data_IF_306853962326
#
_entry.id   IF_306853962326
#
_cell.length_a   1.000
_cell.length_b   1.000
_cell.length_c   1.000
_cell.angle_alpha   90.00
_cell.angle_beta   90.00
_cell.angle_gamma   90.00
#
_symmetry.space_group_name_H-M   'P 1'
#
loop_
_entity.id
_entity.type
_entity.pdbx_description
1 polymer ?
#
# COMPACT_ATOMS: atom_id res chain seq x y z
N UNK A 1 -4.77 -9.08 31.06
CA UNK A 1 -4.91 -9.32 29.96
C UNK A 1 -5.68 -8.51 29.13
N UNK A 2 -4.84 -7.85 28.36
CA UNK A 2 -5.86 -6.86 27.77
C UNK A 2 -6.19 -7.24 26.70
N UNK A 3 -7.65 -6.98 26.45
CA UNK A 3 -8.45 -7.98 24.52
C UNK A 3 -7.42 -6.81 23.66
N UNK A 4 -7.37 -7.54 22.78
CA UNK A 4 -6.98 -6.94 21.25
C UNK A 4 -8.52 -6.61 21.01
N UNK A 5 -8.48 -5.00 20.72
CA UNK A 5 -10.00 -4.58 19.76
C UNK A 5 -9.88 -5.45 18.72
N UNK A 6 -11.21 -5.96 18.15
CA UNK A 6 -11.33 -5.86 16.81
C UNK A 6 -12.27 -4.42 16.23
N UNK A 7 -11.71 -4.37 14.88
CA UNK A 7 -11.89 -3.68 13.78
C UNK A 7 -12.69 -3.92 12.41
N UNK A 8 -13.44 -3.82 12.31
CA UNK A 8 -14.22 -4.67 10.53
C UNK A 8 -14.75 -3.26 9.33
N UNK A 9 -13.99 -3.36 8.51
CA UNK A 9 -14.20 -2.46 7.66
C UNK A 9 -15.59 -3.38 6.73
N UNK A 10 -16.52 -2.29 7.05
CA UNK A 10 -17.76 -3.00 5.66
C UNK A 10 -18.17 -2.41 3.95
N UNK A 11 -17.43 -0.79 4.25
CA UNK A 11 -18.03 -0.52 3.65
C UNK A 11 -16.40 1.34 3.31
N UNK A 12 -15.54 0.74 2.76
CA UNK A 12 -14.16 1.19 2.54
C UNK A 12 -14.19 2.14 1.50
N UNK A 13 -13.68 3.43 1.17
CA UNK A 13 -13.20 4.07 -0.08
C UNK A 13 -11.58 3.86 -0.29
N UNK A 14 -11.22 2.77 -1.23
CA UNK A 14 -10.15 2.52 -1.82
C UNK A 14 -9.40 3.62 -2.77
N UNK A 15 -8.36 4.45 -2.60
CA UNK A 15 -7.24 5.25 -3.48
C UNK A 15 -6.54 4.28 -4.05
N UNK A 16 -6.64 3.89 -5.03
CA UNK A 16 -5.06 3.49 -5.77
C UNK A 16 -4.25 4.66 -6.73
N UNK A 17 -2.80 4.52 -6.30
CA UNK A 17 -2.04 5.30 -6.81
C UNK A 17 -1.22 4.42 -7.85
N UNK A 18 -1.38 4.01 -8.90
CA UNK A 18 -0.54 3.00 -9.72
C UNK A 18 0.11 3.47 -10.78
N UNK A 19 1.33 3.87 -10.97
CA UNK A 19 2.07 4.69 -11.49
C UNK A 19 3.27 3.98 -12.47
N UNK A 20 2.57 3.60 -13.67
CA UNK A 20 3.31 2.43 -14.52
C UNK A 20 4.47 2.97 -15.97
N UNK A 21 4.89 4.66 -16.08
CA UNK A 21 5.39 4.76 -16.59
C UNK A 21 6.36 6.10 -16.57
N UNK A 22 7.33 6.43 -16.81
CA UNK A 22 8.32 7.27 -16.07
C UNK A 22 9.15 7.66 -17.60
N UNK A 23 9.50 8.92 -17.35
CA UNK A 23 10.50 10.06 -18.13
C UNK A 23 11.68 9.29 -17.84
N UNK A 24 12.19 9.20 -17.00
CA UNK A 24 14.14 9.23 -16.55
C UNK A 24 14.37 7.94 -15.65
N UNK A 25 13.03 6.52 -15.56
CA UNK A 25 12.99 4.96 -14.94
C UNK A 25 12.29 4.34 -16.05
N UNK A 26 12.74 2.89 -15.80
CA UNK A 26 11.87 2.19 -16.54
C UNK A 26 11.07 2.11 -16.69
N UNK A 27 10.10 1.39 -17.01
CA UNK A 27 7.96 1.31 -16.96
C UNK A 27 7.94 0.17 -16.33
N UNK A 28 7.13 0.23 -15.10
CA UNK A 28 6.81 -0.84 -14.68
C UNK A 28 5.80 -1.36 -15.13
N UNK A 29 5.54 -2.32 -16.55
CA UNK A 29 4.47 -2.66 -16.68
C UNK A 29 3.13 -3.47 -16.52
N UNK A 30 4.29 -4.32 -14.90
CA UNK A 30 3.25 -5.38 -14.23
C UNK A 30 2.52 -3.99 -13.30
N UNK A 31 2.50 -2.85 -12.76
CA UNK A 31 1.56 -2.47 -12.32
C UNK A 31 0.72 -2.20 -13.05
N UNK A 32 0.79 -1.85 -14.58
CA UNK A 32 -0.85 -1.88 -15.24
C UNK A 32 -1.09 -3.27 -15.50
N UNK A 33 -0.29 -4.16 -15.20
CA UNK A 33 -0.58 -5.36 -15.63
C UNK A 33 -1.28 -6.24 -15.25
N UNK A 34 -0.67 -6.31 -14.08
CA UNK A 34 -0.91 -7.19 -13.35
C UNK A 34 -1.81 -6.40 -11.07
N UNK A 35 -0.31 -6.02 -11.09
CA UNK A 35 -0.96 -5.44 -9.94
C UNK A 35 -2.17 -4.74 -9.70
N UNK A 36 -2.59 -3.18 -10.70
CA UNK A 36 -3.64 -2.71 -10.36
C UNK A 36 -4.94 -3.62 -10.48
N UNK A 37 -5.00 -4.37 -11.15
CA UNK A 37 -6.02 -5.85 -11.87
C UNK A 37 -6.46 -6.24 -10.34
N UNK A 38 -4.95 -6.85 -9.73
CA UNK A 38 -5.53 -7.68 -8.63
C UNK A 38 -6.09 -7.22 -7.62
N UNK A 39 -5.57 -5.86 -7.10
CA UNK A 39 -6.32 -4.96 -5.90
C UNK A 39 -7.76 -4.51 -6.84
N UNK A 40 -7.98 -4.45 -7.94
CA UNK A 40 -9.00 -4.17 -8.30
C UNK A 40 -9.66 -5.10 -8.02
N UNK A 41 -9.65 -6.44 -8.69
CA UNK A 41 -10.28 -7.44 -8.55
C UNK A 41 -10.96 -7.49 -6.89
N UNK A 42 -9.73 -8.15 -5.94
CA UNK A 42 -10.19 -7.76 -4.63
C UNK A 42 -11.00 -6.77 -4.16
N UNK A 43 -10.40 -5.70 -3.97
CA UNK A 43 -11.40 -4.26 -3.58
C UNK A 43 -12.77 -3.98 -4.08
N UNK A 44 -12.59 -4.19 -5.31
CA UNK A 44 -14.41 -3.21 -6.52
C UNK A 44 -14.98 -4.87 -6.22
N UNK A 45 -14.33 -5.93 -6.89
CA UNK A 45 -15.33 -7.41 -7.35
C UNK A 45 -15.61 -7.85 -6.07
N UNK A 46 -14.24 -8.32 -5.33
CA UNK A 46 -15.04 -9.44 -4.42
C UNK A 46 -15.55 -8.78 -2.95
N UNK A 47 -15.01 -7.21 -2.92
CA UNK A 47 -15.45 -6.85 -1.48
C UNK A 47 -16.47 -5.43 -1.67
N UNK A 48 -16.43 -5.48 -3.05
CA UNK A 48 -17.60 -4.26 -3.74
C UNK A 48 -17.42 -3.02 -2.74
N UNK A 49 -16.24 -2.35 -2.48
CA UNK A 49 -15.40 -1.16 -1.79
C UNK A 49 -15.78 -0.20 -3.37
N UNK A 50 -15.90 0.99 -2.91
CA UNK A 50 -15.32 2.31 -3.76
C UNK A 50 -13.89 2.27 -4.50
N UNK A 51 -14.00 2.35 -5.34
CA UNK A 51 -12.50 2.34 -6.09
C UNK A 51 -12.13 3.36 -7.10
N UNK A 52 -11.17 4.40 -6.28
CA UNK A 52 -10.93 5.56 -7.12
C UNK A 52 -9.20 5.12 -7.31
N UNK A 53 -8.69 5.68 -8.82
CA UNK A 53 -7.46 5.12 -8.72
C UNK A 53 -6.80 6.68 -10.05
N UNK A 54 -5.88 7.00 -9.68
CA UNK A 54 -4.74 7.57 -10.64
C UNK A 54 -4.31 7.17 -11.18
N UNK A 55 -3.96 7.89 -12.33
CA UNK A 55 -3.58 7.37 -13.47
C UNK A 55 -2.31 6.93 -13.81
N UNK A 56 -1.85 6.05 -15.12
CA UNK A 56 -0.91 5.43 -15.30
C UNK A 56 1.04 5.96 -15.44
N UNK A 57 0.33 7.18 -15.97
CA UNK A 57 1.24 8.40 -15.67
C UNK A 57 1.06 9.78 -14.91
N UNK A 58 1.46 10.14 -13.87
CA UNK A 58 1.09 10.80 -12.87
C UNK A 58 2.70 11.93 -12.72
N UNK A 59 2.38 13.09 -12.70
CA UNK A 59 3.57 13.78 -12.08
C UNK A 59 3.57 13.81 -10.34
N UNK A 60 4.27 13.97 -9.99
CA UNK A 60 4.25 14.55 -8.25
C UNK A 60 2.93 15.40 -8.12
N UNK A 61 2.72 16.67 -8.89
CA UNK A 61 2.13 17.47 -8.31
C UNK A 61 0.41 17.05 -8.78
N UNK A 62 0.20 15.85 -10.03
CA UNK A 62 -0.88 15.24 -10.47
C UNK A 62 -1.61 14.19 -9.18
N UNK A 63 -0.15 13.71 -8.58
CA UNK A 63 -0.36 12.68 -7.68
C UNK A 63 -0.96 13.49 -6.20
N UNK A 64 -0.46 14.67 -5.63
CA UNK A 64 -1.38 15.55 -4.81
C UNK A 64 -2.13 15.93 -5.11
N UNK A 65 -2.86 16.76 -6.39
CA UNK A 65 -4.15 16.98 -6.97
C UNK A 65 -4.79 16.07 -6.83
N UNK A 66 -4.83 14.90 -7.19
CA UNK A 66 -5.68 13.39 -7.12
C UNK A 66 -6.20 13.39 -6.17
N UNK A 67 -5.29 13.23 -4.66
CA UNK A 67 -5.43 13.07 -3.49
C UNK A 67 -6.75 14.52 -2.89
N UNK A 68 -6.36 15.31 -3.05
CA UNK A 68 -7.42 16.77 -2.97
C UNK A 68 -8.70 16.18 -3.66
N UNK A 69 -8.59 16.23 -4.98
CA UNK A 69 -9.78 16.04 -5.58
C UNK A 69 -10.51 14.60 -5.26
N UNK A 70 -9.85 13.61 -4.52
CA UNK A 70 -10.30 12.54 -3.87
C UNK A 70 -11.58 13.24 -2.70
N UNK A 71 -10.51 13.85 -1.94
CA UNK A 71 -11.26 14.54 -0.81
C UNK A 71 -11.78 15.46 -1.09
N UNK A 72 -12.05 16.21 -1.82
CA UNK A 72 -13.34 16.97 -2.23
C UNK A 72 -14.31 16.47 -2.77
N UNK A 73 -13.84 15.34 -3.60
CA UNK A 73 -15.51 14.63 -5.00
C UNK A 73 -16.14 13.59 -3.64
N UNK A 74 -15.41 13.13 -2.63
CA UNK A 74 -16.77 12.39 -1.89
C UNK A 74 -16.89 13.12 -0.42
N UNK A 75 -16.23 14.55 -0.15
CA UNK A 75 -16.87 15.11 0.57
C UNK A 75 -16.05 14.62 1.95
N UNK A 76 -14.70 14.23 2.18
CA UNK A 76 -14.33 13.27 3.31
C UNK A 76 -14.28 14.09 4.69
N UNK A 77 -14.12 15.18 5.19
CA UNK A 77 -14.51 16.23 6.12
C UNK A 77 -16.04 15.82 6.05
N UNK A 78 -16.87 15.91 6.05
CA UNK A 78 -18.48 15.45 6.21
C UNK A 78 -19.03 13.65 6.53
N UNK A 79 -18.43 12.76 5.41
CA UNK A 79 -18.08 11.47 5.26
C UNK A 79 -19.96 11.18 5.00
N UNK A 80 -20.42 11.79 4.27
CA UNK A 80 -21.66 11.59 3.97
C UNK A 80 -22.29 10.00 3.48
N UNK A 81 -21.25 9.53 2.82
CA UNK A 81 -21.52 8.04 2.36
C UNK A 81 -21.06 7.01 3.19
N UNK A 82 -20.69 7.53 4.56
CA UNK A 82 -20.28 6.87 5.70
C UNK A 82 -19.59 5.56 5.68
N UNK A 83 -18.24 5.90 5.21
CA UNK A 83 -17.30 5.06 4.82
C UNK A 83 -16.55 4.94 6.59
N UNK A 84 -16.46 3.22 6.85
CA UNK A 84 -16.00 2.94 8.28
C UNK A 84 -14.14 2.89 7.80
N UNK A 85 -13.86 2.70 6.36
CA UNK A 85 -12.59 2.87 6.65
C UNK A 85 -12.18 3.46 5.30
N UNK A 86 -10.64 3.73 5.22
CA UNK A 86 -9.99 3.98 4.56
C UNK A 86 -8.81 3.20 3.89
N UNK A 87 -8.48 2.95 2.54
CA UNK A 87 -7.71 1.80 1.92
C UNK A 87 -6.76 2.78 0.79
N UNK A 88 -5.79 2.76 0.80
CA UNK A 88 -4.82 3.85 0.14
C UNK A 88 -3.53 2.97 -0.15
N UNK A 89 -3.70 2.39 -1.50
CA UNK A 89 -2.36 1.41 -2.43
C UNK A 89 -1.72 1.90 -3.08
N UNK A 90 -0.85 1.82 -2.95
CA UNK A 90 0.62 2.86 -3.72
C UNK A 90 1.24 2.02 -4.46
N UNK A 91 1.30 1.92 -5.93
CA UNK A 91 2.26 0.91 -6.87
C UNK A 91 2.91 1.96 -7.60
N UNK A 92 4.27 1.46 -7.38
CA UNK A 92 5.17 2.65 -8.56
C UNK A 92 6.63 2.62 -7.70
N UNK A 93 8.11 3.03 -8.65
CA UNK A 93 9.23 3.33 -7.84
C UNK A 93 9.14 4.09 -6.77
N UNK A 94 9.93 3.76 -5.93
CA UNK A 94 10.48 4.57 -4.13
C UNK A 94 11.46 4.79 -4.12
N UNK A 95 12.01 5.28 -3.23
CA UNK A 95 13.67 5.77 -3.19
C UNK A 95 13.41 5.01 -1.78
N UNK A 96 14.78 5.02 -1.35
CA UNK A 96 15.03 4.20 -0.02
C UNK A 96 14.39 5.05 1.19
N UNK A 97 14.06 6.50 1.00
CA UNK A 97 13.71 7.24 1.76
C UNK A 97 12.46 7.59 2.30
N UNK A 98 11.63 6.54 1.64
CA UNK A 98 9.85 6.29 1.83
C UNK A 98 9.34 7.29 0.95
N UNK A 99 9.97 7.90 -0.37
CA UNK A 99 9.32 8.87 -1.11
C UNK A 99 8.74 7.73 -2.87
N UNK A 100 7.56 7.81 -2.91
CA UNK A 100 6.72 7.63 -4.57
C UNK A 100 7.76 8.90 -5.16
N UNK A 101 8.42 7.95 -6.02
CA UNK A 101 8.77 8.54 -7.32
C UNK A 101 7.67 8.65 -8.52
N UNK A 102 7.22 9.93 -8.82
CA UNK A 102 6.51 9.79 -9.85
C UNK A 102 6.59 10.28 -11.57
N UNK A 103 6.20 10.36 -12.73
CA UNK A 103 6.36 9.68 -13.81
C UNK A 103 7.32 10.70 -14.27
N UNK A 104 7.55 12.41 -13.89
CA UNK A 104 8.38 13.06 -13.91
C UNK A 104 9.78 13.19 -13.41
N UNK A 105 9.72 11.89 -12.42
CA UNK A 105 10.90 11.74 -11.44
C UNK A 105 11.29 12.59 -10.16
N UNK A 106 10.28 13.48 -10.16
CA UNK A 106 10.13 14.13 -9.12
C UNK A 106 9.24 13.15 -7.59
N UNK A 107 9.83 13.65 -6.49
CA UNK A 107 9.25 12.90 -5.10
C UNK A 107 8.27 13.27 -4.33
N UNK A 108 7.35 12.43 -4.09
CA UNK A 108 5.80 12.34 -2.91
C UNK A 108 6.38 11.62 -1.94
N UNK A 109 6.44 12.43 -0.49
CA UNK A 109 6.69 11.66 0.55
C UNK A 109 5.27 10.68 1.04
N UNK A 110 5.39 9.60 1.53
CA UNK A 110 4.33 8.39 1.55
C UNK A 110 3.47 8.97 3.05
N UNK A 111 4.57 9.55 3.48
CA UNK A 111 4.05 10.60 5.19
C UNK A 111 3.29 11.56 4.61
N UNK A 112 3.31 12.29 3.47
CA UNK A 112 2.85 13.51 2.83
C UNK A 112 1.31 12.74 2.51
N UNK A 113 0.97 11.95 1.55
CA UNK A 113 0.21 11.36 1.36
C UNK A 113 -0.81 10.90 2.86
N UNK A 114 -0.33 10.13 3.28
CA UNK A 114 -0.58 9.74 4.95
C UNK A 114 -0.97 10.63 5.66
N UNK A 115 -0.51 11.75 6.05
CA UNK A 115 -1.28 13.07 6.75
C UNK A 115 -2.36 13.65 6.05
N UNK A 116 -2.67 13.84 4.45
CA UNK A 116 -3.63 14.20 3.95
C UNK A 116 -5.10 13.34 4.64
N UNK A 117 -4.63 12.11 5.41
CA UNK A 117 -5.76 11.09 5.69
C UNK A 117 -5.74 11.04 7.10
N UNK A 118 -4.97 11.80 8.32
CA UNK A 118 -4.47 11.80 9.26
C UNK A 118 -6.41 12.14 10.06
N UNK A 119 -6.86 11.52 10.88
CA UNK A 119 -7.82 11.70 11.66
C UNK A 119 -7.32 13.32 12.53
N UNK A 120 -6.46 13.88 12.43
CA UNK A 120 -6.33 15.41 12.27
C UNK A 120 -7.00 15.96 11.66
N UNK A 121 -6.78 15.84 10.40
CA UNK A 121 -7.49 16.17 8.90
C UNK A 121 -8.07 15.96 8.49
N UNK A 122 -8.80 14.61 8.68
CA UNK A 122 -10.28 14.03 8.66
C UNK A 122 -11.08 13.50 9.99
N UNK A 123 -11.51 14.95 10.55
CA UNK A 123 -11.99 14.38 11.82
C UNK A 123 -12.85 13.27 11.43
N UNK A 124 -14.18 13.30 10.66
CA UNK A 124 -15.13 12.46 10.44
C UNK A 124 -14.10 10.63 10.40
N UNK A 125 -12.92 10.43 10.29
CA UNK A 125 -12.07 9.31 9.95
C UNK A 125 -11.64 9.17 11.42
N UNK A 126 -11.28 9.64 12.55
CA UNK A 126 -10.97 9.22 13.91
C UNK A 126 -11.66 8.15 14.27
N UNK A 127 -11.08 7.79 14.69
CA UNK A 127 -10.78 5.89 15.53
C UNK A 127 -11.16 4.82 14.04
N UNK A 128 -11.82 5.35 12.65
CA UNK A 128 -11.37 4.51 11.62
C UNK A 128 -10.12 3.55 11.80
N UNK A 129 -10.35 2.71 10.70
CA UNK A 129 -9.05 2.29 10.81
C UNK A 129 -8.94 2.80 8.96
N UNK A 130 -7.16 2.49 8.60
CA UNK A 130 -6.32 3.06 7.47
C UNK A 130 -5.63 2.25 7.21
N UNK A 131 -5.96 1.57 5.89
CA UNK A 131 -5.27 0.95 5.67
C UNK A 131 -3.79 1.32 4.68
N UNK A 132 -2.40 1.15 4.54
CA UNK A 132 -2.08 1.33 3.63
C UNK A 132 -1.35 0.29 3.02
N UNK A 133 -0.86 -0.07 1.76
CA UNK A 133 -0.50 -0.87 1.13
C UNK A 133 0.47 -0.07 0.00
N UNK A 134 2.18 -0.40 -0.20
CA UNK A 134 2.79 0.36 -0.77
C UNK A 134 3.29 -1.47 -1.34
N UNK A 135 3.28 -1.17 -3.01
CA UNK A 135 3.62 -2.20 -3.48
C UNK A 135 5.02 -1.62 -4.33
N UNK A 136 5.63 -1.34 -3.29
CA UNK A 136 6.88 -0.29 -4.56
C UNK A 136 8.55 -1.31 -4.66
N UNK A 137 9.15 -0.62 -5.95
CA UNK A 137 9.98 -1.05 -6.68
C UNK A 137 11.26 -0.07 -5.90
N UNK A 138 12.26 -0.31 -5.73
CA UNK A 138 13.27 0.48 -5.47
C UNK A 138 14.44 -0.14 -6.39
N UNK A 139 14.74 0.82 -6.96
CA UNK A 139 15.74 1.46 -8.24
C UNK A 139 17.17 0.82 -7.20
N UNK A 140 17.95 -0.02 -7.64
CA UNK A 140 19.35 -0.57 -7.34
C UNK A 140 20.38 0.31 -7.52
N UNK A 141 20.04 1.18 -8.34
CA UNK A 141 21.09 1.87 -9.48
C UNK A 141 21.18 3.39 -7.88
N UNK A 142 22.07 3.99 -7.24
CA UNK A 142 22.25 4.82 -6.51
C UNK A 142 22.59 5.79 -7.65
N UNK A 143 22.50 5.82 -8.76
CA UNK A 143 23.35 7.21 -9.71
C UNK A 143 22.38 7.71 -10.10
N UNK A 144 21.14 7.31 -10.01
CA UNK A 144 19.68 8.51 -10.25
C UNK A 144 19.30 9.08 -9.09
N UNK A 145 19.85 9.05 -7.84
CA UNK A 145 19.67 9.95 -6.61
C UNK A 145 20.96 10.65 -6.05
N UNK A 146 21.93 11.21 -6.48
CA UNK A 146 22.89 11.64 -6.14
C UNK A 146 22.54 12.46 -4.57
N UNK A 147 22.08 12.50 -4.22
CA UNK A 147 21.67 12.93 -2.74
C UNK A 147 21.45 11.55 -1.55
N UNK A 148 21.17 10.08 -2.07
CA UNK A 148 20.39 9.56 -1.41
C UNK A 148 21.72 8.36 -0.69
N UNK A 149 21.72 8.16 0.45
CA UNK A 149 22.95 7.47 1.55
C UNK A 149 21.89 6.16 1.33
N UNK A 150 23.50 5.32 0.74
CA UNK A 150 23.04 3.83 -0.11
C UNK A 150 22.52 3.17 1.37
N UNK A 151 21.38 2.24 1.45
CA UNK A 151 21.24 1.32 2.01
C UNK A 151 22.01 0.17 1.90
N UNK A 152 23.14 -0.28 3.10
CA UNK A 152 24.02 -1.29 2.95
C UNK A 152 23.49 -2.80 3.62
N UNK A 153 23.11 -3.72 2.70
CA UNK A 153 22.34 -4.85 3.05
C UNK A 153 23.23 -5.34 3.78
N UNK A 154 23.60 -5.22 5.01
CA UNK A 154 24.05 -5.82 6.18
C UNK A 154 23.70 -7.65 6.61
N UNK A 155 24.07 -8.03 6.01
CA UNK A 155 23.85 -10.03 5.82
C UNK A 155 23.28 -10.26 6.32
N UNK A 156 22.30 -9.85 7.16
CA UNK A 156 21.11 -10.74 8.45
C UNK A 156 20.06 -9.67 8.56
N UNK A 157 18.61 -9.76 7.11
CA UNK A 157 17.51 -9.35 6.88
C UNK A 157 16.96 -9.88 7.74
N UNK A 158 17.21 -9.78 9.80
CA UNK A 158 15.76 -9.24 10.62
C UNK A 158 15.23 -8.68 10.06
N UNK A 159 13.88 -8.97 9.54
CA UNK A 159 13.01 -8.23 9.65
C UNK A 159 12.07 -7.28 10.42
N UNK A 160 12.92 -5.94 10.48
CA UNK A 160 13.15 -4.77 11.54
C UNK A 160 11.74 -3.83 11.47
N UNK A 161 10.70 -4.93 11.45
CA UNK A 161 9.44 -3.76 11.68
C UNK A 161 9.90 -2.89 12.74
N UNK A 162 9.39 -1.85 11.77
CA UNK A 162 10.04 -0.29 12.70
C UNK A 162 8.22 0.22 12.90
N UNK A 163 8.09 -0.03 14.38
CA UNK A 163 6.69 0.80 14.40
C UNK A 163 6.86 2.27 15.04
N UNK A 164 6.42 3.07 13.96
CA UNK A 164 6.30 4.57 14.11
C UNK A 164 4.96 4.57 14.90
N UNK A 165 5.36 5.16 15.80
CA UNK A 165 4.46 5.33 17.22
C UNK A 165 3.52 6.57 16.87
N UNK A 166 2.54 6.99 16.13
CA UNK A 166 1.83 7.65 16.28
C UNK A 166 0.23 7.54 15.96
N UNK A 167 -0.68 7.41 17.07
CA UNK A 167 -1.97 6.94 17.26
C UNK A 167 -3.00 6.01 16.25
N UNK A 168 -2.50 4.69 16.22
CA UNK A 168 -3.17 3.55 16.39
C UNK A 168 -4.57 3.37 15.41
N UNK A 169 -4.57 4.31 13.76
CA UNK A 169 -5.74 3.66 13.18
C UNK A 169 -4.96 3.32 12.03
N UNK A 170 -3.52 3.88 11.74
CA UNK A 170 -2.80 3.38 10.33
C UNK A 170 -2.08 1.68 10.60
N UNK A 171 -2.76 0.86 9.86
CA UNK A 171 -2.01 -0.28 9.18
C UNK A 171 -1.39 -0.19 7.96
N UNK A 172 0.07 -0.31 8.13
CA UNK A 172 0.67 -0.23 6.32
C UNK A 172 1.17 -1.71 6.22
N UNK A 173 0.79 -2.33 4.88
CA UNK A 173 1.85 -3.29 4.66
C UNK A 173 2.83 -2.94 3.79
N UNK A 174 3.79 -2.97 3.14
CA UNK A 174 4.83 -2.81 2.75
C UNK A 174 5.56 -4.11 1.76
N UNK A 175 5.27 -3.89 0.65
CA UNK A 175 5.92 -4.89 0.04
C UNK A 175 7.06 -4.26 -1.28
N UNK A 176 8.40 -4.33 -0.50
CA UNK A 176 9.52 -3.79 -1.45
C UNK A 176 9.89 -5.29 -1.96
N UNK A 177 10.52 -4.49 -3.88
CA UNK A 177 11.33 -5.64 -4.31
C UNK A 177 12.41 -4.68 -4.39
N UNK A 178 13.72 -5.04 -4.48
CA UNK A 178 14.95 -4.17 -4.59
C UNK A 178 15.43 -5.07 -5.91
N UNK A 179 15.90 -3.89 -6.80
CA UNK A 179 16.65 -4.93 -8.27
C UNK A 179 15.78 -4.85 -9.15
N UNK A 180 16.48 -4.79 -10.37
CA UNK A 180 15.68 -4.63 -11.79
C UNK A 180 15.45 -5.39 -12.34
N UNK A 181 15.56 -6.77 -11.93
CA UNK A 181 15.25 -8.25 -12.33
C UNK A 181 14.16 -9.05 -11.17
N UNK A 182 12.92 -8.90 -11.13
CA UNK A 182 11.81 -9.83 -10.50
C UNK A 182 11.54 -10.34 -12.30
N UNK A 183 11.43 -11.83 -12.42
CA UNK A 183 10.69 -12.51 -13.17
C UNK A 183 9.62 -12.08 -13.58
N UNK A 184 8.63 -11.63 -14.91
CA UNK A 184 8.13 -11.58 -14.64
C UNK A 184 6.82 -12.08 -14.06
N UNK A 185 7.03 -13.60 -13.95
CA UNK A 185 6.04 -14.80 -13.53
C UNK A 185 5.17 -14.59 -11.89
N UNK A 186 6.07 -13.37 -10.67
CA UNK A 186 5.51 -13.12 -9.75
C UNK A 186 5.74 -12.11 -9.12
N UNK A 187 4.49 -11.33 -8.80
CA UNK A 187 4.48 -10.19 -8.08
C UNK A 187 3.75 -10.11 -6.65
N UNK A 188 4.55 -9.30 -5.76
CA UNK A 188 3.83 -8.85 -4.52
C UNK A 188 2.03 -8.90 -4.32
N UNK A 189 1.83 -8.31 -5.22
CA UNK A 189 0.38 -7.92 -5.38
C UNK A 189 -0.51 -9.25 -5.43
N UNK A 190 -0.06 -9.91 -6.34
CA UNK A 190 -0.53 -11.74 -6.55
C UNK A 190 -0.84 -12.61 -5.04
N UNK A 191 0.52 -12.31 -4.18
CA UNK A 191 0.41 -13.29 -2.98
C UNK A 191 -0.57 -12.52 -2.58
N UNK A 192 -0.33 -11.56 -2.16
CA UNK A 192 -1.46 -10.39 -1.39
C UNK A 192 -2.92 -11.15 -1.56
N UNK A 193 -3.07 -11.14 -2.91
CA UNK A 193 -4.84 -10.73 -3.57
C UNK A 193 -4.86 -12.08 -3.58
N UNK A 194 -4.12 -13.38 -3.60
CA UNK A 194 -4.57 -14.91 -3.61
C UNK A 194 -4.68 -14.82 -2.09
N UNK A 195 -3.99 -14.48 -0.85
CA UNK A 195 -3.99 -14.94 0.66
C UNK A 195 -5.51 -14.37 0.65
N UNK A 196 -5.68 -12.68 0.62
CA UNK A 196 -6.68 -12.30 0.44
C UNK A 196 -8.16 -12.49 0.45
N UNK A 197 -7.99 -13.33 -1.31
CA UNK A 197 -9.61 -13.48 -2.12
C UNK A 197 -9.55 -14.78 -0.89
N UNK A 198 -8.34 -15.80 -0.68
CA UNK A 198 -8.98 -17.28 0.36
C UNK A 198 -9.44 -17.10 1.27
N UNK A 199 -8.82 -15.87 2.21
CA UNK A 199 -9.15 -16.16 3.59
C UNK A 199 -10.02 -15.19 4.21
N UNK A 200 -9.93 -13.71 3.46
CA UNK A 200 -10.86 -12.32 4.39
C UNK A 200 -12.06 -12.76 4.71
N UNK A 201 -13.09 -14.08 4.59
CA UNK A 201 -13.89 -14.52 5.46
C UNK A 201 -14.06 -15.12 6.56
N UNK A 202 -12.49 -15.37 7.04
CA UNK A 202 -12.33 -16.28 8.35
C UNK A 202 -11.04 -15.69 9.02
N UNK A 203 -10.21 -14.59 8.46
CA UNK A 203 -9.07 -14.64 9.40
C UNK A 203 -8.78 -12.69 9.30
N UNK A 204 -7.99 -12.14 10.00
CA UNK A 204 -7.70 -11.08 10.39
C UNK A 204 -6.79 -11.38 9.31
N UNK A 205 -7.06 -9.49 9.15
CA UNK A 205 -5.38 -9.07 8.05
C UNK A 205 -3.98 -9.57 8.40
N UNK A 206 -3.42 -9.97 9.63
CA UNK A 206 -2.49 -10.26 10.17
C UNK A 206 -2.02 -11.30 9.59
N UNK A 207 -2.87 -12.55 10.27
CA UNK A 207 -3.12 -13.82 9.45
C UNK A 207 -3.10 -14.13 8.15
N UNK A 208 -4.06 -13.15 7.45
CA UNK A 208 -3.70 -13.16 6.09
C UNK A 208 -2.31 -12.59 5.42
N UNK A 209 -0.94 -11.72 5.90
CA UNK A 209 -0.35 -11.21 6.11
C UNK A 209 0.79 -12.39 6.09
N UNK A 210 0.46 -12.87 7.13
CA UNK A 210 1.58 -14.23 7.19
C UNK A 210 1.12 -15.23 6.46
N UNK A 211 0.57 -15.32 5.94
CA UNK A 211 -0.34 -16.44 4.57
C UNK A 211 0.75 -16.11 3.34
N UNK A 212 0.41 -14.99 3.30
CA UNK A 212 1.15 -14.33 1.88
C UNK A 212 2.71 -14.14 2.12
N UNK A 213 3.28 -14.25 3.33
CA UNK A 213 4.26 -14.45 3.62
C UNK A 213 4.72 -15.98 3.66
N UNK A 214 4.49 -16.56 4.08
CA UNK A 214 4.27 -18.29 3.95
C UNK A 214 4.44 -18.70 2.32
N UNK A 215 3.62 -18.06 1.70
CA UNK A 215 3.57 -18.73 0.05
C UNK A 215 4.45 -17.99 -0.59
N UNK A 216 5.06 -16.95 -0.52
CA UNK A 216 6.61 -16.18 -0.65
C UNK A 216 7.69 -16.99 -0.49
N UNK A 217 7.69 -17.25 0.75
CA UNK A 217 8.60 -18.05 1.57
C UNK A 217 8.92 -19.50 0.77
N UNK A 218 7.89 -20.20 0.45
CA UNK A 218 8.12 -21.80 -0.19
C UNK A 218 8.13 -21.55 -2.07
N UNK A 219 7.70 -20.24 -2.25
CA UNK A 219 7.99 -20.18 -4.01
C UNK A 219 9.21 -19.91 -4.60
N UNK A 220 9.53 -19.20 -4.04
CA UNK A 220 11.12 -18.35 -3.72
C UNK A 220 12.04 -18.24 -2.99
N UNK A 221 13.34 -18.47 -3.62
CA UNK A 221 14.36 -18.87 -2.62
C UNK A 221 15.02 -17.60 -1.92
N UNK A 222 14.04 -16.88 -1.11
CA UNK A 222 14.32 -15.97 -0.21
C UNK A 222 15.03 -14.34 -0.85
N UNK A 223 15.32 -14.24 -1.90
CA UNK A 223 16.11 -13.29 -2.23
C UNK A 223 15.16 -11.75 -2.86
N UNK A 224 13.82 -12.03 -3.45
CA UNK A 224 13.36 -10.71 -4.03
C UNK A 224 12.09 -10.00 -3.30
N UNK A 225 11.48 -10.75 -2.59
CA UNK A 225 10.26 -9.80 -2.12
C UNK A 225 10.23 -9.97 -0.81
N UNK A 226 10.00 -9.14 0.08
CA UNK A 226 9.87 -9.24 1.10
C UNK A 226 8.36 -7.78 1.75
N UNK A 227 7.34 -8.45 2.67
CA UNK A 227 6.20 -8.01 3.00
C UNK A 227 6.19 -7.74 4.13
N UNK A 228 6.33 -6.69 5.11
CA UNK A 228 6.40 -5.89 6.26
C UNK A 228 4.96 -5.55 6.40
N UNK A 229 4.70 -5.42 7.78
CA UNK A 229 3.57 -4.86 8.26
C UNK A 229 3.45 -4.52 9.75
N UNK A 230 3.06 -3.15 10.03
CA UNK A 230 2.95 -2.58 11.45
C UNK A 230 1.91 -3.33 12.29
N UNK A 231 2.37 -4.41 13.59
CA UNK A 231 1.44 -5.26 13.94
C UNK A 231 0.74 -3.49 14.47
N UNK A 232 -0.93 -3.75 13.84
CA UNK A 232 -1.96 -3.10 14.63
C UNK A 232 -2.34 -3.42 15.98
N UNK A 233 -2.84 -2.24 16.47
CA UNK A 233 -3.56 -2.70 17.96
C UNK A 233 -4.50 -2.91 18.24
N UNK A 234 -5.24 -3.53 17.16
CA UNK A 234 -6.29 -3.79 16.76
C UNK A 234 -6.25 -5.21 15.87
N UNK A 235 -7.18 -6.39 15.92
CA UNK A 235 -7.21 -7.25 14.72
C UNK A 235 -8.80 -6.57 14.12
N UNK A 236 -8.12 -6.37 12.18
CA UNK A 236 -8.40 -5.75 11.57
C UNK A 236 -9.29 -6.72 10.65
N UNK A 237 -10.34 -7.19 10.23
CA UNK A 237 -11.50 -7.64 9.68
C UNK A 237 -11.79 -6.97 8.20
N UNK A 238 -11.41 -7.28 7.10
CA UNK A 238 -12.28 -7.23 5.67
C UNK A 238 -13.37 -7.75 5.80
N UNK A 239 -14.71 -7.10 4.96
CA UNK A 239 -15.90 -7.60 4.38
C UNK A 239 -16.74 -7.51 3.22
N UNK A 240 -17.40 -7.77 2.99
CA UNK A 240 -18.18 -7.36 1.60
C UNK A 240 -18.55 -6.65 1.61
N UNK A 241 -19.01 -5.57 1.35
CA UNK A 241 -20.04 -4.57 1.56
C UNK A 241 -21.51 -5.06 1.53
N UNK A 242 -22.53 -5.42 2.00
CA UNK A 242 -23.75 -5.43 2.03
C UNK A 242 -25.08 -3.97 1.49
#
# INVERSE_FOLDING_TARGET
MTQRREKVIKNALVLMICLSKYNALSSLEQVKTKDAPNFTRFFKEELHYEVVQCGDVATADDVLKFLDEVISTFELDKNPKQFDGLIVIICGHATTSDELIASDGNCVKIETIRNKFSGQTLTPFLGFPKLFILNTYIDGNESLTANVKAFSPTNSFDTKITFTNTNDEFVMIRSTVVGSLIPDSVTPSYYLNEAFMSFYKKHDLSEMIKMAQTKICERQNRRHVEIDATAPTFALFLTRKI
#
